data_IF_508708174798
#
_entry.id   IF_508708174798
#
_cell.length_a   1.000
_cell.length_b   1.000
_cell.length_c   1.000
_cell.angle_alpha   90.00
_cell.angle_beta   90.00
_cell.angle_gamma   90.00
#
_symmetry.space_group_name_H-M   'P 1'
#
loop_
_entity.id
_entity.type
_entity.pdbx_description
1 polymer ?
#
# COMPACT_ATOMS: atom_id res chain seq x y z
N UNK A 1 -36.89 -22.82 -6.91
CA UNK A 1 -35.93 -21.81 -7.78
C UNK A 1 -35.93 -20.50 -6.60
N UNK A 2 -35.24 -20.29 -5.98
CA UNK A 2 -35.38 -18.86 -4.82
C UNK A 2 -33.57 -19.16 -4.56
N UNK A 3 -32.31 -19.12 -4.84
CA UNK A 3 -30.94 -18.68 -4.18
C UNK A 3 -30.54 -17.32 -4.23
N UNK A 4 -31.53 -16.43 -3.20
CA UNK A 4 -30.52 -15.06 -3.08
C UNK A 4 -29.16 -15.42 -2.95
N UNK A 5 -28.48 -14.33 -4.15
CA UNK A 5 -27.79 -13.96 -4.42
C UNK A 5 -26.66 -13.69 -2.71
N UNK A 6 -26.14 -14.52 -2.33
CA UNK A 6 -25.60 -14.42 -0.80
C UNK A 6 -23.96 -13.57 -1.41
N UNK A 7 -23.98 -12.10 -0.49
CA UNK A 7 -23.07 -11.37 -1.30
C UNK A 7 -21.32 -11.75 -1.49
N UNK A 8 -21.07 -11.38 -2.39
CA UNK A 8 -19.81 -11.87 -2.77
C UNK A 8 -18.83 -10.79 -1.28
N UNK A 9 -18.28 -11.32 -0.64
CA UNK A 9 -17.42 -10.74 0.11
C UNK A 9 -15.87 -11.19 -0.22
N UNK A 10 -14.78 -10.17 -1.25
CA UNK A 10 -14.14 -10.03 -1.44
C UNK A 10 -13.24 -10.19 -0.16
N UNK A 11 -12.08 -10.76 0.33
CA UNK A 11 -10.87 -10.26 1.28
C UNK A 11 -10.17 -9.69 0.11
N UNK A 12 -10.17 -8.84 -0.92
CA UNK A 12 -9.55 -7.89 -1.33
C UNK A 12 -7.95 -7.77 -0.34
N UNK A 13 -7.20 -8.81 -1.20
CA UNK A 13 -5.73 -8.34 -1.46
C UNK A 13 -4.73 -8.41 -0.16
N UNK A 14 -4.58 -9.93 0.40
CA UNK A 14 -3.27 -9.89 0.85
C UNK A 14 -2.37 -9.22 0.12
N UNK A 15 -2.09 -8.36 -0.57
CA UNK A 15 -0.22 -7.93 -0.73
C UNK A 15 0.05 -7.40 1.04
N UNK A 16 1.21 -8.70 1.16
CA UNK A 16 1.60 -8.61 2.54
C UNK A 16 3.08 -9.75 2.40
N UNK A 17 4.22 -8.91 2.19
CA UNK A 17 5.23 -9.44 2.35
C UNK A 17 5.64 -10.67 2.83
N UNK A 18 6.10 -11.64 2.33
CA UNK A 18 6.65 -13.35 2.68
C UNK A 18 7.61 -13.00 3.15
N UNK A 19 7.64 -13.05 4.47
CA UNK A 19 8.61 -14.06 5.81
C UNK A 19 8.23 -15.30 5.48
N UNK A 20 9.31 -16.00 5.04
CA UNK A 20 9.01 -17.38 5.12
C UNK A 20 8.68 -18.26 6.21
N UNK A 21 8.55 -17.86 7.69
CA UNK A 21 8.19 -17.94 8.68
C UNK A 21 6.49 -17.74 8.80
N UNK A 22 5.95 -16.71 8.77
CA UNK A 22 4.35 -16.08 8.90
C UNK A 22 3.61 -14.93 8.13
N UNK A 23 2.53 -15.15 7.73
CA UNK A 23 1.25 -14.64 6.86
C UNK A 23 0.71 -13.63 8.36
N UNK A 24 1.20 -12.27 7.77
CA UNK A 24 0.32 -10.75 8.50
C UNK A 24 -0.80 -10.75 8.08
N UNK A 25 -1.97 -10.80 9.00
CA UNK A 25 -3.18 -10.38 9.02
C UNK A 25 -3.07 -8.67 8.60
N UNK A 26 -3.58 -8.45 7.61
CA UNK A 26 -4.17 -6.40 7.12
C UNK A 26 -5.22 -5.99 8.27
N UNK A 27 -4.88 -4.64 8.92
CA UNK A 27 -5.40 -4.38 9.64
C UNK A 27 -6.69 -3.79 9.70
N UNK A 28 -7.11 -3.85 8.37
CA UNK A 28 -8.57 -3.56 7.99
C UNK A 28 -9.56 -5.15 7.93
N UNK A 29 -8.67 -5.93 7.82
CA UNK A 29 -9.58 -7.91 7.97
C UNK A 29 -9.30 -7.97 9.13
N UNK A 30 -8.86 -7.52 10.21
CA UNK A 30 -8.43 -8.32 11.86
C UNK A 30 -9.20 -8.59 12.26
N UNK A 31 -10.05 -7.77 12.92
CA UNK A 31 -11.24 -7.70 13.09
C UNK A 31 -12.25 -9.36 12.60
N UNK A 32 -12.53 -8.87 11.25
CA UNK A 32 -13.08 -10.18 10.76
C UNK A 32 -12.39 -11.45 10.46
N UNK A 33 -11.32 -11.15 10.43
CA UNK A 33 -9.97 -12.76 10.98
C UNK A 33 -10.48 -13.52 12.14
N UNK A 34 -10.33 -12.36 13.01
CA UNK A 34 -10.39 -12.82 14.22
C UNK A 34 -11.91 -13.14 14.88
N UNK A 35 -12.74 -12.64 14.45
CA UNK A 35 -14.05 -13.52 14.35
C UNK A 35 -14.31 -14.85 13.73
N UNK A 36 -13.92 -14.81 12.71
CA UNK A 36 -14.15 -16.12 11.57
C UNK A 36 -13.33 -16.95 11.75
N UNK A 37 -11.70 -17.24 12.69
CA UNK A 37 -10.75 -17.99 12.80
C UNK A 37 -10.98 -18.59 14.19
N UNK A 38 -10.73 -19.49 14.68
CA UNK A 38 -10.19 -19.66 16.11
C UNK A 38 -8.83 -19.82 16.49
N UNK A 39 -7.85 -20.80 17.31
CA UNK A 39 -6.54 -21.06 17.64
C UNK A 39 -5.81 -21.28 16.15
N UNK A 40 -6.82 -22.61 15.00
CA UNK A 40 -5.87 -22.49 14.19
C UNK A 40 -7.53 -22.76 12.84
N UNK A 41 -7.31 -22.78 11.55
CA UNK A 41 -7.99 -22.43 10.60
C UNK A 41 -7.55 -23.56 9.60
N UNK A 42 -9.06 -24.29 9.00
CA UNK A 42 -8.46 -25.11 7.90
C UNK A 42 -9.14 -24.76 6.85
N UNK A 43 -8.48 -24.51 5.87
CA UNK A 43 -8.91 -24.13 4.60
C UNK A 43 -8.61 -25.04 3.42
N UNK A 44 -8.84 -25.12 2.26
CA UNK A 44 -8.80 -25.61 1.32
C UNK A 44 -8.10 -24.73 0.35
N UNK A 45 -6.99 -25.23 -0.83
CA UNK A 45 -6.35 -24.36 -1.45
C UNK A 45 -5.85 -25.68 -2.74
N UNK A 46 -6.04 -25.40 -4.04
CA UNK A 46 -5.83 -26.38 -4.82
C UNK A 46 -5.93 -28.34 -4.64
N UNK A 47 -7.09 -28.18 -4.07
CA UNK A 47 -7.90 -29.54 -4.12
C UNK A 47 -6.82 -29.92 -2.51
N UNK A 48 -6.09 -29.41 -1.86
CA UNK A 48 -5.20 -29.59 -1.13
C UNK A 48 -5.85 -28.84 0.75
N UNK A 49 -6.31 -29.65 1.92
CA UNK A 49 -6.60 -28.88 3.30
C UNK A 49 -5.19 -28.50 4.03
N UNK A 50 -5.00 -27.65 4.19
CA UNK A 50 -3.90 -26.64 5.22
C UNK A 50 -5.05 -26.71 6.32
N UNK A 51 -4.18 -27.20 7.55
CA UNK A 51 -4.07 -26.33 9.06
C UNK A 51 -3.28 -25.16 9.25
N UNK A 52 -3.37 -24.32 9.43
CA UNK A 52 -2.77 -23.23 10.03
C UNK A 52 -2.97 -22.65 11.44
N UNK A 53 -1.91 -22.09 12.44
CA UNK A 53 -2.22 -21.44 13.21
C UNK A 53 -2.79 -20.26 13.57
N UNK A 54 -3.65 -19.59 14.15
CA UNK A 54 -3.55 -18.18 14.03
C UNK A 54 -3.42 -17.58 15.39
N UNK A 55 -2.79 -16.51 15.10
CA UNK A 55 -2.45 -15.75 16.17
C UNK A 55 -3.02 -14.48 15.90
N UNK A 56 -3.19 -14.44 17.42
CA UNK A 56 -3.94 -12.90 17.32
C UNK A 56 -3.71 -11.84 18.83
N UNK A 57 -3.02 -11.25 18.47
CA UNK A 57 -2.35 -10.33 19.20
C UNK A 57 -3.42 -8.90 19.49
N UNK A 58 -2.98 -8.08 20.65
CA UNK A 58 -3.82 -6.53 20.48
C UNK A 58 -3.58 -6.00 19.37
N UNK A 59 -2.36 -6.04 18.51
CA UNK A 59 -1.78 -4.89 17.36
C UNK A 59 -1.56 -5.98 16.26
N UNK A 60 -1.34 -6.91 16.08
CA UNK A 60 -1.30 -8.04 15.15
C UNK A 60 -2.24 -9.27 15.26
N UNK A 61 -2.61 -9.48 14.37
CA UNK A 61 -2.91 -10.87 14.10
C UNK A 61 -1.95 -11.72 12.72
N UNK A 62 -1.95 -13.01 12.74
CA UNK A 62 -0.95 -13.63 11.56
C UNK A 62 -1.76 -15.28 11.21
N UNK A 63 -1.34 -15.48 10.44
CA UNK A 63 -1.40 -17.18 10.00
C UNK A 63 0.24 -17.50 10.61
N UNK A 64 0.42 -18.65 11.08
CA UNK A 64 1.28 -19.28 11.07
C UNK A 64 1.87 -20.66 11.16
N UNK A 65 2.84 -21.33 11.12
CA UNK A 65 3.83 -22.85 11.82
C UNK A 65 4.20 -23.58 10.73
N UNK A 66 3.61 -24.57 10.84
CA UNK A 66 4.15 -25.63 10.31
C UNK A 66 2.97 -25.73 9.09
N UNK A 67 1.33 -25.41 8.90
CA UNK A 67 1.22 -25.67 8.03
C UNK A 67 1.11 -24.35 7.19
N UNK A 68 1.72 -23.37 7.75
CA UNK A 68 1.16 -22.41 6.90
C UNK A 68 2.65 -22.35 5.50
N UNK A 69 4.18 -23.12 6.20
CA UNK A 69 4.97 -22.96 6.09
C UNK A 69 4.81 -24.72 4.45
N UNK A 70 4.09 -25.56 5.20
CA UNK A 70 3.69 -26.40 4.44
C UNK A 70 2.76 -25.94 3.13
N UNK A 71 1.92 -25.34 3.76
CA UNK A 71 1.16 -24.03 2.22
C UNK A 71 1.70 -23.51 1.44
N UNK A 72 2.92 -22.77 1.63
CA UNK A 72 3.85 -21.82 1.31
C UNK A 72 4.51 -22.93 0.33
N UNK A 73 4.78 -23.97 0.62
CA UNK A 73 6.13 -24.56 0.10
C UNK A 73 5.37 -25.72 -1.10
N UNK A 74 3.95 -26.12 -0.70
CA UNK A 74 3.25 -27.07 -1.43
C UNK A 74 2.53 -26.24 -3.05
N UNK A 75 2.37 -24.77 -2.63
CA UNK A 75 1.89 -24.25 -3.54
C UNK A 75 3.16 -23.39 -4.49
N UNK A 76 4.26 -23.22 -4.13
CA UNK A 76 5.56 -22.71 -4.56
C UNK A 76 5.85 -21.24 -4.85
N UNK A 77 5.15 -20.97 -3.54
CA UNK A 77 4.38 -19.65 -3.19
C UNK A 77 5.75 -18.23 -3.19
N UNK A 78 5.61 -17.05 -4.35
CA UNK A 78 6.83 -16.37 -4.32
C UNK A 78 6.17 -14.56 -4.38
N UNK A 79 7.14 -14.26 -4.98
CA UNK A 79 6.95 -12.45 -5.51
C UNK A 79 6.14 -12.82 -6.42
N UNK A 80 5.22 -11.56 -6.35
CA UNK A 80 4.37 -11.40 -7.21
C UNK A 80 3.18 -12.73 -7.75
N UNK A 81 2.81 -13.09 -6.44
CA UNK A 81 1.88 -13.77 -6.18
C UNK A 81 0.67 -13.66 -5.07
N UNK A 82 -0.39 -13.72 -5.45
CA UNK A 82 -1.36 -13.26 -4.22
C UNK A 82 -2.17 -14.24 -3.82
N UNK A 83 -2.64 -14.33 -2.57
CA UNK A 83 -3.65 -15.56 -2.18
C UNK A 83 -4.45 -14.82 -1.87
N UNK A 84 -5.81 -15.42 -1.99
CA UNK A 84 -7.28 -14.85 -1.36
C UNK A 84 -7.61 -16.04 -0.68
N UNK A 85 -8.14 -15.54 0.78
CA UNK A 85 -8.98 -16.30 1.24
C UNK A 85 -10.76 -16.20 1.79
N UNK A 86 -10.95 -17.08 1.73
CA UNK A 86 -12.51 -17.19 2.21
C UNK A 86 -12.84 -18.07 3.90
N UNK A 87 -12.42 -17.40 4.46
CA UNK A 87 -12.08 -17.70 5.79
C UNK A 87 -13.47 -17.90 6.52
N UNK A 88 -14.86 -17.48 6.05
CA UNK A 88 -15.93 -17.27 6.94
C UNK A 88 -17.01 -17.92 6.25
N UNK A 89 -16.58 -18.60 5.20
CA UNK A 89 -17.27 -19.82 4.41
C UNK A 89 -17.78 -20.72 5.35
N UNK A 90 -18.78 -21.74 5.46
CA UNK A 90 -19.05 -23.19 6.06
C UNK A 90 -17.53 -24.53 5.68
N UNK A 91 -17.32 -24.18 4.53
CA UNK A 91 -15.89 -24.58 3.53
C UNK A 91 -15.02 -23.51 3.49
N UNK A 92 -14.21 -23.05 4.60
CA UNK A 92 -13.13 -22.61 3.88
C UNK A 92 -11.78 -22.58 3.13
N UNK A 93 -11.76 -21.35 2.16
CA UNK A 93 -10.78 -21.85 1.29
C UNK A 93 -10.28 -21.02 0.74
N UNK A 94 -8.96 -21.11 -0.17
CA UNK A 94 -7.89 -20.23 -0.23
C UNK A 94 -7.56 -20.32 -1.77
N UNK A 95 -7.34 -19.09 -2.57
CA UNK A 95 -7.40 -18.99 -4.17
C UNK A 95 -5.72 -18.11 -4.17
N UNK A 96 -5.43 -19.03 -5.15
CA UNK A 96 -3.68 -18.39 -5.14
C UNK A 96 -4.16 -18.02 -6.93
N UNK A 97 -3.64 -16.13 -6.96
CA UNK A 97 -4.02 -15.65 -8.02
C UNK A 97 -2.49 -15.70 -8.79
N UNK A 98 -1.98 -15.29 -10.16
CA UNK A 98 -1.08 -15.19 -10.60
C UNK A 98 -1.79 -13.71 -11.17
N UNK A 99 -0.24 -12.57 -11.49
CA UNK A 99 -0.94 -11.59 -12.50
C UNK A 99 0.70 -11.61 -13.42
N UNK A 100 -0.22 -12.15 -14.72
CA UNK A 100 0.62 -11.71 -16.18
C UNK A 100 0.84 -10.58 -16.44
N UNK A 101 2.53 -9.98 -15.84
CA UNK A 101 2.45 -8.58 -16.93
C UNK A 101 2.56 -9.20 -17.96
N UNK A 102 1.78 -8.52 -18.73
CA UNK A 102 1.88 -8.33 -20.41
C UNK A 102 3.56 -8.73 -20.92
N UNK A 103 3.73 -9.32 -21.65
CA UNK A 103 4.76 -9.25 -22.41
C UNK A 103 5.28 -8.36 -22.85
N UNK A 104 6.39 -7.82 -22.72
CA UNK A 104 7.05 -6.80 -23.78
C UNK A 104 7.76 -5.51 -22.99
N UNK A 105 7.44 -5.09 -21.40
CA UNK A 105 8.27 -4.49 -20.82
C UNK A 105 8.76 -5.04 -19.85
N UNK A 106 10.39 -4.77 -19.26
CA UNK A 106 11.13 -5.12 -18.41
C UNK A 106 10.18 -4.94 -16.79
N UNK A 107 9.83 -5.86 -16.01
CA UNK A 107 9.15 -5.70 -14.82
C UNK A 107 9.89 -4.59 -14.01
N UNK A 108 8.93 -3.69 -13.80
CA UNK A 108 9.21 -2.67 -12.79
C UNK A 108 9.00 -3.05 -11.45
N UNK A 109 9.89 -3.23 -11.05
CA UNK A 109 10.04 -4.03 -9.23
C UNK A 109 9.29 -2.80 -8.88
N UNK A 110 8.23 -2.96 -7.96
CA UNK A 110 7.28 -2.40 -7.24
C UNK A 110 7.68 -2.39 -5.56
N UNK A 111 8.43 -1.58 -5.04
CA UNK A 111 8.51 -1.78 -4.04
C UNK A 111 7.40 -1.09 -3.17
N UNK A 112 7.21 -2.01 -2.40
CA UNK A 112 5.86 -1.77 -1.21
C UNK A 112 6.77 -1.52 -0.04
N UNK A 113 6.54 -0.30 0.50
CA UNK A 113 7.25 -0.05 1.83
C UNK A 113 6.20 -0.86 2.98
N UNK A 114 6.97 -1.67 3.54
CA UNK A 114 6.39 -2.18 5.19
C UNK A 114 7.24 -2.29 6.42
N UNK A 115 6.65 -1.49 6.90
CA UNK A 115 6.98 -1.31 8.48
C UNK A 115 6.42 -2.04 9.90
N UNK A 116 6.77 -3.16 10.06
CA UNK A 116 6.85 -3.66 11.35
C UNK A 116 8.30 -4.54 11.50
N UNK A 117 9.41 -4.00 11.60
CA UNK A 117 10.47 -5.29 12.18
C UNK A 117 11.36 -5.98 10.76
N UNK A 118 12.14 -5.77 10.58
CA UNK A 118 13.23 -6.45 9.35
C UNK A 118 13.76 -5.90 8.11
N UNK A 119 14.70 -5.96 8.41
CA UNK A 119 16.21 -5.50 7.49
C UNK A 119 15.96 -5.36 6.26
N UNK A 120 16.08 -3.89 5.92
CA UNK A 120 16.44 -3.28 4.72
C UNK A 120 17.44 -4.35 3.38
N UNK A 121 16.72 -4.95 2.61
CA UNK A 121 17.59 -5.33 1.38
C UNK A 121 17.81 -4.41 0.76
N UNK A 122 18.87 -4.04 0.20
CA UNK A 122 19.66 -2.80 -0.64
C UNK A 122 19.17 -3.57 -1.87
N UNK A 123 18.23 -2.62 -2.50
CA UNK A 123 18.07 -2.96 -3.90
C UNK A 123 17.94 -1.40 -4.57
N UNK A 124 19.56 -1.11 -4.69
CA UNK A 124 18.97 0.60 -5.41
C UNK A 124 18.68 0.93 -7.11
N UNK A 125 17.54 0.16 -7.51
CA UNK A 125 17.13 0.40 -8.67
C UNK A 125 15.52 1.40 -8.81
N UNK A 126 15.83 1.94 -9.22
CA UNK A 126 14.24 2.96 -9.58
C UNK A 126 13.23 2.62 -9.43
N UNK A 127 12.24 2.46 -9.05
CA UNK A 127 10.93 2.30 -8.52
C UNK A 127 9.96 3.37 -8.04
N UNK A 128 8.70 2.81 -8.38
CA UNK A 128 7.40 4.14 -7.20
C UNK A 128 7.37 3.11 -6.69
N UNK A 129 7.46 3.78 -4.86
CA UNK A 129 6.53 3.43 -3.63
C UNK A 129 5.29 3.18 -3.90
N UNK A 130 4.58 2.12 -3.50
CA UNK A 130 3.77 1.75 -3.05
C UNK A 130 3.07 1.95 -1.99
N UNK A 131 2.40 2.61 -1.16
CA UNK A 131 1.41 2.47 0.19
C UNK A 131 1.12 1.22 0.56
N UNK A 132 1.34 0.58 1.48
CA UNK A 132 0.54 -0.73 2.20
C UNK A 132 -0.98 -0.64 2.05
N UNK A 133 -1.56 -1.65 1.60
CA UNK A 133 -3.25 -1.90 1.41
C UNK A 133 -3.37 -1.03 0.03
N UNK A 134 -2.85 -0.75 -0.82
CA UNK A 134 -2.85 0.13 -1.82
C UNK A 134 -3.54 -1.08 -3.21
N UNK A 135 -4.56 -0.64 -3.58
CA UNK A 135 -5.79 -1.38 -4.75
C UNK A 135 -5.80 -0.16 -5.30
N UNK A 136 -5.83 -0.63 -7.12
CA UNK A 136 -5.71 0.21 -7.88
C UNK A 136 -7.01 -0.25 -8.62
N UNK A 137 -8.08 0.05 -9.10
CA UNK A 137 -8.80 -0.43 -10.21
C UNK A 137 -7.86 -0.76 -11.60
N UNK A 138 -8.66 -0.81 -12.59
CA UNK A 138 -8.13 -1.35 -13.93
C UNK A 138 -7.85 0.16 -14.65
N UNK A 139 -9.19 1.04 -14.49
CA UNK A 139 -8.66 2.43 -14.82
C UNK A 139 -7.85 3.26 -14.19
N UNK A 140 -7.51 3.53 -12.98
CA UNK A 140 -6.10 3.80 -12.39
C UNK A 140 -5.20 3.28 -12.44
N UNK A 141 -5.06 2.22 -12.76
CA UNK A 141 -3.74 1.34 -12.65
C UNK A 141 -3.34 1.67 -14.69
N UNK A 142 -4.32 1.71 -15.61
CA UNK A 142 -3.98 1.73 -16.91
C UNK A 142 -3.24 3.09 -16.61
N UNK A 143 -3.57 4.62 -16.16
CA UNK A 143 -3.70 5.77 -15.72
C UNK A 143 -1.91 5.83 -15.53
N UNK A 144 -2.08 5.02 -14.43
CA UNK A 144 -0.27 4.78 -13.78
C UNK A 144 0.86 4.58 -14.67
N UNK A 145 0.10 3.50 -15.49
CA UNK A 145 0.77 2.74 -16.49
C UNK A 145 1.32 3.92 -17.94
N UNK A 146 0.37 4.75 -18.08
CA UNK A 146 0.53 5.37 -19.02
C UNK A 146 1.14 6.86 -18.39
N UNK A 147 1.78 7.14 -17.35
CA UNK A 147 2.41 8.35 -16.69
C UNK A 147 3.57 7.68 -16.25
N UNK A 148 3.95 6.61 -16.90
CA UNK A 148 5.61 5.84 -16.49
C UNK A 148 6.13 5.74 -18.15
N UNK A 149 7.56 5.85 -18.15
CA UNK A 149 8.49 6.32 -17.41
C UNK A 149 7.81 7.83 -16.62
N UNK A 150 8.40 8.06 -15.56
CA UNK A 150 8.07 10.07 -15.01
C UNK A 150 9.13 10.21 -15.60
N UNK A 151 8.78 11.85 -16.30
CA UNK A 151 9.67 12.77 -17.01
C UNK A 151 10.79 12.98 -16.00
N UNK A 152 11.94 13.34 -16.75
CA UNK A 152 13.29 13.74 -16.47
C UNK A 152 13.46 15.14 -15.25
N UNK A 153 12.34 15.19 -14.97
CA UNK A 153 12.25 16.35 -13.59
C UNK A 153 12.01 15.88 -11.86
N UNK A 154 11.94 14.57 -11.98
CA UNK A 154 11.23 14.29 -10.11
C UNK A 154 13.01 13.74 -9.93
N UNK A 155 12.93 14.13 -8.68
CA UNK A 155 13.84 13.70 -7.96
C UNK A 155 13.52 12.94 -6.87
N UNK A 156 14.19 12.03 -6.31
CA UNK A 156 13.80 10.86 -5.52
C UNK A 156 12.72 9.72 -5.69
N UNK A 157 12.27 9.05 -5.06
CA UNK A 157 11.26 8.02 -5.40
C UNK A 157 9.62 8.37 -5.38
N UNK A 158 9.03 8.50 -6.62
CA UNK A 158 7.63 8.67 -6.01
C UNK A 158 6.41 7.40 -5.75
N UNK A 159 5.70 8.14 -5.30
CA UNK A 159 5.02 6.93 -4.48
C UNK A 159 3.27 7.05 -4.73
N UNK A 160 3.21 5.86 -4.59
CA UNK A 160 1.31 5.60 -5.21
C UNK A 160 0.60 5.46 -3.64
N UNK A 161 -0.50 6.37 -3.13
CA UNK A 161 -1.66 6.45 -2.00
C UNK A 161 -2.90 6.42 -2.24
N UNK A 162 -3.66 5.38 -1.75
CA UNK A 162 -5.21 5.94 -1.73
C UNK A 162 -5.51 6.56 -0.63
N UNK A 163 -5.38 7.71 -0.79
CA UNK A 163 -6.04 8.64 0.89
C UNK A 163 -7.09 7.90 1.33
N UNK A 164 -6.80 8.15 2.60
CA UNK A 164 -6.96 7.19 3.77
C UNK A 164 -8.26 8.34 4.56
N UNK A 165 -8.57 7.95 5.86
CA UNK A 165 -10.11 8.80 6.41
C UNK A 165 -8.81 9.32 7.40
N UNK A 166 -7.55 9.04 7.68
CA UNK A 166 -6.32 9.67 8.31
C UNK A 166 -5.44 11.04 7.50
N UNK A 167 -5.23 10.61 6.55
CA UNK A 167 -5.10 11.71 5.66
C UNK A 167 -5.97 13.04 5.34
N UNK A 168 -7.18 12.54 5.33
CA UNK A 168 -8.32 13.31 5.16
C UNK A 168 -8.99 14.04 5.98
N UNK A 169 -9.48 12.83 7.05
CA UNK A 169 -10.72 13.41 8.24
C UNK A 169 -9.97 14.25 9.22
N UNK A 170 -8.65 13.52 9.49
CA UNK A 170 -7.70 13.99 10.78
C UNK A 170 -6.54 14.32 10.08
N UNK A 171 -6.57 15.19 8.93
CA UNK A 171 -5.22 15.85 8.18
C UNK A 171 -3.78 15.50 8.12
N UNK A 172 -3.43 14.17 8.50
CA UNK A 172 -2.47 13.42 9.07
C UNK A 172 -1.57 12.81 7.66
N UNK A 173 -2.09 13.64 7.21
CA UNK A 173 -0.90 12.90 5.69
C UNK A 173 0.40 13.11 5.87
N UNK A 174 1.55 11.69 5.43
CA UNK A 174 2.47 11.42 5.25
C UNK A 174 3.06 11.19 4.26
N UNK A 175 4.63 11.34 4.21
CA UNK A 175 5.07 10.50 3.32
C UNK A 175 5.78 9.63 3.65
N UNK A 176 6.23 8.32 2.98
CA UNK A 176 7.16 7.28 3.32
C UNK A 176 8.51 7.45 3.86
N UNK A 177 9.13 6.29 4.84
CA UNK A 177 10.67 6.96 5.37
C UNK A 177 11.55 6.82 3.77
N UNK A 178 10.99 6.06 3.41
CA UNK A 178 11.97 5.58 1.93
C UNK A 178 12.29 6.42 0.99
N UNK A 179 10.85 6.96 1.01
CA UNK A 179 11.19 7.99 -0.03
C UNK A 179 10.90 9.65 0.47
N UNK A 180 11.40 9.98 1.56
CA UNK A 180 11.60 10.91 2.68
C UNK A 180 13.28 10.83 2.20
N UNK A 181 13.80 9.66 2.71
CA UNK A 181 14.81 9.42 2.60
C UNK A 181 15.95 9.66 1.05
N UNK A 182 15.11 10.01 0.19
CA UNK A 182 15.56 9.61 -0.80
C UNK A 182 15.30 11.31 -1.49
N UNK A 183 14.63 11.83 -0.85
CA UNK A 183 14.54 13.42 -1.30
C UNK A 183 14.65 13.97 -0.22
N UNK A 184 15.52 15.40 -0.83
CA UNK A 184 16.43 16.45 0.05
C UNK A 184 15.11 17.00 1.29
N UNK A 185 14.59 16.23 1.62
CA UNK A 185 13.75 17.41 2.99
C UNK A 185 14.65 17.00 4.16
N UNK A 186 14.82 18.28 4.92
CA UNK A 186 15.37 18.80 6.15
C UNK A 186 14.19 18.42 7.29
N UNK A 187 14.57 18.63 8.35
CA UNK A 187 13.62 18.25 9.73
C UNK A 187 12.66 19.07 9.78
N UNK A 188 12.56 19.88 9.43
CA UNK A 188 11.41 20.92 9.47
C UNK A 188 11.88 21.35 7.89
N UNK A 189 10.54 22.26 7.20
CA UNK A 189 10.25 23.21 6.11
C UNK A 189 9.13 23.51 5.55
N UNK A 190 9.30 23.78 4.70
CA UNK A 190 7.89 24.39 3.92
C UNK A 190 8.05 23.63 1.97
N UNK A 191 7.24 22.62 1.97
CA UNK A 191 7.47 22.30 0.53
C UNK A 191 5.88 23.27 -0.11
N UNK A 192 5.76 23.13 -1.64
CA UNK A 192 4.59 24.05 -2.78
C UNK A 192 4.10 22.08 -3.19
N UNK A 193 3.11 22.52 -2.32
CA UNK A 193 2.09 21.11 -3.14
C UNK A 193 1.12 21.14 -4.18
N UNK A 194 1.32 21.07 -5.60
CA UNK A 194 0.40 21.24 -6.64
C UNK A 194 -0.65 19.67 -6.92
N UNK A 195 -1.41 19.85 -7.11
CA UNK A 195 -2.57 18.91 -7.51
C UNK A 195 -3.03 19.12 -9.40
N UNK A 196 -2.46 18.05 -10.08
CA UNK A 196 -2.99 18.15 -11.68
C UNK A 196 -2.65 19.34 -12.26
N UNK A 197 -1.30 19.86 -11.62
CA UNK A 197 -0.64 20.51 -12.46
C UNK A 197 -0.62 22.45 -12.47
N UNK A 198 -2.33 22.45 -11.03
CA UNK A 198 -2.67 23.48 -10.61
C UNK A 198 -1.39 24.27 -9.96
N UNK A 199 -1.59 25.47 -9.38
CA UNK A 199 -0.61 26.86 -8.86
C UNK A 199 -0.45 26.20 -6.93
N UNK A 200 0.45 25.94 -7.17
CA UNK A 200 0.83 25.40 -5.56
C UNK A 200 0.37 25.94 -4.44
N UNK A 201 0.34 25.07 -2.94
CA UNK A 201 -0.07 26.02 -1.96
C UNK A 201 1.33 25.36 -1.27
N UNK A 202 1.71 26.45 -0.23
CA UNK A 202 3.38 26.24 0.64
C UNK A 202 2.45 25.34 1.96
N UNK A 203 2.91 24.18 2.47
CA UNK A 203 2.50 23.63 3.70
C UNK A 203 3.62 23.36 4.35
N UNK A 204 3.93 23.45 5.26
CA UNK A 204 5.17 22.96 6.34
C UNK A 204 4.88 22.35 6.18
N UNK A 205 6.13 21.24 6.68
CA UNK A 205 6.53 20.03 7.24
C UNK A 205 7.23 19.87 8.06
N UNK A 206 7.08 18.53 8.49
CA UNK A 206 8.82 18.07 9.57
C UNK A 206 9.24 16.66 9.69
N UNK A 207 9.95 15.65 9.88
CA UNK A 207 10.63 14.79 9.86
C UNK A 207 9.95 14.46 11.18
N UNK A 208 9.43 13.24 11.18
CA UNK A 208 8.66 12.26 12.24
C UNK A 208 10.07 11.61 12.98
N UNK A 209 9.69 11.07 14.31
CA UNK A 209 11.09 9.83 14.48
C UNK A 209 10.87 8.80 13.75
N UNK A 210 9.81 8.45 13.13
CA UNK A 210 10.03 7.29 12.46
C UNK A 210 10.66 7.36 11.15
N UNK A 211 10.81 8.80 10.90
CA UNK A 211 11.86 9.23 9.38
C UNK A 211 10.47 9.43 8.32
N UNK A 212 9.46 9.70 8.83
CA UNK A 212 8.44 9.96 7.97
C UNK A 212 8.33 11.52 8.04
N UNK A 213 7.73 12.09 6.62
CA UNK A 213 7.64 13.60 6.17
C UNK A 213 6.30 13.67 7.06
N UNK A 214 5.99 14.64 8.15
CA UNK A 214 4.64 14.70 8.27
C UNK A 214 3.84 16.22 7.73
N UNK A 215 2.70 16.42 6.79
CA UNK A 215 2.73 17.74 6.69
C UNK A 215 1.36 18.25 7.95
N UNK A 216 2.13 19.71 8.10
CA UNK A 216 1.13 20.70 8.66
C UNK A 216 -0.68 20.40 8.40
N UNK A 217 -1.05 19.60 9.86
CA UNK A 217 -2.55 19.19 9.91
C UNK A 217 -3.64 20.30 9.19
N UNK A 218 -3.50 21.70 10.00
CA UNK A 218 -4.47 22.39 9.27
C UNK A 218 -3.95 23.09 8.11
N UNK A 219 -2.96 23.23 7.31
CA UNK A 219 -2.36 24.03 5.97
C UNK A 219 -3.14 22.75 5.08
N UNK A 220 -2.58 20.73 5.66
CA UNK A 220 -3.39 20.14 4.78
C UNK A 220 -4.85 19.94 4.60
N UNK A 221 -5.39 19.84 5.51
CA UNK A 221 -6.45 19.90 5.99
C UNK A 221 -7.38 21.03 4.77
N UNK A 222 -6.64 21.89 4.91
CA UNK A 222 -7.21 23.35 4.09
C UNK A 222 -7.16 23.45 2.32
N UNK A 223 -5.66 22.60 2.22
CA UNK A 223 -5.19 22.08 0.85
C UNK A 223 -5.90 20.89 0.04
N UNK A 224 -6.40 20.00 1.17
CA UNK A 224 -7.00 19.01 0.66
C UNK A 224 -8.44 19.27 0.11
N UNK A 225 -9.14 19.91 0.87
CA UNK A 225 -10.58 20.64 0.80
C UNK A 225 -10.96 21.09 -0.47
N UNK A 226 -10.08 22.23 -0.35
CA UNK A 226 -9.47 23.23 -1.32
C UNK A 226 -9.57 22.52 -2.97
N UNK A 227 -8.67 21.33 -2.66
CA UNK A 227 -8.24 20.99 -4.10
C UNK A 227 -9.70 19.39 -4.89
N UNK A 228 -10.93 19.14 -3.53
CA UNK A 228 -11.69 18.22 -3.55
C UNK A 228 -10.84 16.46 -3.45
N UNK A 229 -9.91 16.89 -2.65
CA UNK A 229 -9.16 15.23 -2.61
C UNK A 229 -10.10 14.87 -1.44
N UNK A 230 -10.42 13.59 -1.66
CA UNK A 230 -11.44 12.86 -0.58
C UNK A 230 -10.86 11.26 -0.59
N UNK A 231 -11.83 10.77 0.55
CA UNK A 231 -11.03 9.59 1.07
C UNK A 231 -11.75 8.78 -0.30
N UNK A 232 -10.50 7.42 -0.40
CA UNK A 232 -10.68 6.39 -1.04
C UNK A 232 -10.27 7.30 -2.78
N UNK A 233 -9.73 8.55 -2.79
CA UNK A 233 -8.75 8.95 -4.16
C UNK A 233 -7.38 8.56 -4.26
N UNK A 234 -6.90 7.67 -5.04
CA UNK A 234 -6.19 7.08 -5.44
C UNK A 234 -4.93 7.87 -6.44
N UNK A 235 -4.04 8.57 -5.62
CA UNK A 235 -2.94 9.55 -5.98
C UNK A 235 -1.23 9.23 -6.52
N UNK A 236 -1.05 9.24 -7.38
CA UNK A 236 0.63 9.49 -7.62
C UNK A 236 1.59 10.80 -7.14
N UNK A 237 2.39 10.72 -6.31
CA UNK A 237 3.15 11.38 -5.19
C UNK A 237 4.72 11.55 -5.90
N UNK A 238 4.81 12.79 -6.99
CA UNK A 238 5.98 12.78 -7.10
C UNK A 238 6.81 14.15 -6.54
N UNK A 239 7.99 14.21 -6.52
CA UNK A 239 8.76 15.56 -6.38
C UNK A 239 9.68 16.35 -7.26
N UNK A 240 9.66 17.55 -6.88
CA UNK A 240 10.77 17.97 -8.11
C UNK A 240 11.16 19.00 -7.27
N UNK A 241 12.78 19.48 -7.87
CA UNK A 241 13.28 20.80 -6.78
C UNK A 241 12.75 22.01 -7.41
N UNK A 242 13.00 23.01 -6.57
CA UNK A 242 12.98 24.25 -6.97
C UNK A 242 13.19 25.07 -6.64
N UNK A 243 13.92 26.16 -7.27
CA UNK A 243 14.74 27.27 -6.72
C UNK A 243 13.55 28.88 -6.05
N UNK A 244 12.35 28.71 -6.13
CA UNK A 244 11.50 29.61 -5.95
C UNK A 244 10.87 29.87 -4.40
N UNK A 245 10.77 31.02 -4.49
CA UNK A 245 9.93 31.07 -2.99
C UNK A 245 10.12 30.28 -1.91
N UNK A 246 11.27 30.56 -1.20
CA UNK A 246 11.46 29.38 0.32
C UNK A 246 10.95 28.18 0.02
N UNK A 247 10.57 27.59 -1.37
CA UNK A 247 10.24 25.90 -1.19
C UNK A 247 11.31 25.22 -2.03
N UNK A 248 11.93 24.85 -2.23
CA UNK A 248 13.23 23.91 -2.27
C UNK A 248 12.66 22.25 -2.93
N UNK A 249 11.01 22.09 -2.25
CA UNK A 249 10.74 21.08 -3.26
C UNK A 249 9.38 21.34 -3.08
N UNK A 250 9.03 20.68 -4.30
CA UNK A 250 7.97 20.72 -4.58
C UNK A 250 7.09 19.49 -5.37
N UNK A 251 5.83 19.51 -4.44
CA UNK A 251 4.89 17.95 -4.27
C UNK A 251 3.77 18.15 -5.31
N UNK A 252 4.10 17.35 -6.41
CA UNK A 252 3.55 17.35 -7.34
C UNK A 252 2.02 15.74 -6.76
N UNK A 253 1.34 15.96 -6.71
CA UNK A 253 0.18 15.34 -7.48
C UNK A 253 -0.67 14.65 -8.13
N UNK A 254 -0.81 14.19 -8.69
CA UNK A 254 -2.04 13.71 -10.12
C UNK A 254 -2.73 12.78 -9.49
N UNK A 255 -4.03 12.54 -9.58
CA UNK A 255 -5.28 12.08 -9.08
C UNK A 255 -5.04 11.08 -10.40
N UNK A 256 -5.84 9.77 -9.70
CA UNK A 256 -5.71 8.30 -10.85
C UNK A 256 -7.38 8.31 -10.14
N UNK A 257 -8.26 8.15 -11.37
CA UNK A 257 -9.47 7.82 -11.15
C UNK A 257 -9.99 9.65 -12.59
#
# INVERSE_FOLDING_TARGET
MSSQYSQLFVVTSLLTFFFGSNQVVPCNERDRFNNATREKVTFVANQRAYTVKCYKGRRKSAMYGRGWRKFYEDNNLGKGQMVVFYLDEPLPTASILWFQVGNGSKPLKIQISGNEDGEASSDDSEGIVCTRGLLLNETEDAQLQGLLPLSDGFIGFAFVHRLTRTDIRLGMMKIPKKVAAATPFEEQGVVGISVDGRRFKKISYKTADDGRIVFGRKKWEDFAASRGLKVNTAVLIGFKSSERDDVHVLVILKKLG
#
